data_IF_101359386823
#
_entry.id   IF_101359386823
#
_cell.length_a   1.000
_cell.length_b   1.000
_cell.length_c   1.000
_cell.angle_alpha   90.00
_cell.angle_beta   90.00
_cell.angle_gamma   90.00
#
_symmetry.space_group_name_H-M   'P 1'
#
loop_
_entity.id
_entity.type
_entity.pdbx_description
1 polymer ?
#
# COMPACT_ATOMS: atom_id res chain seq x y z
N UNK A 1 -6.62 -9.44 16.78
CA UNK A 1 -5.46 -8.70 16.50
C UNK A 1 -5.16 -8.49 14.66
N UNK A 2 -4.91 -7.14 14.29
CA UNK A 2 -4.98 -6.45 13.36
C UNK A 2 -3.25 -5.79 13.03
N UNK A 3 -3.14 -6.08 11.54
CA UNK A 3 -1.65 -5.51 10.75
C UNK A 3 -2.39 -4.16 10.23
N UNK A 4 -1.73 -2.91 9.71
CA UNK A 4 -2.57 -2.14 9.09
C UNK A 4 -1.16 -1.71 8.19
N UNK A 5 -1.30 -1.88 6.80
CA UNK A 5 0.04 -1.18 6.21
C UNK A 5 -0.23 0.09 6.01
N UNK A 6 0.50 1.18 5.88
CA UNK A 6 0.34 2.40 5.89
C UNK A 6 0.78 2.54 4.71
N UNK A 7 0.81 4.28 4.54
CA UNK A 7 1.59 4.71 3.32
C UNK A 7 3.19 4.36 2.57
N UNK A 8 2.87 4.07 1.41
CA UNK A 8 4.44 3.49 0.15
C UNK A 8 4.03 2.68 0.07
N UNK A 9 2.66 1.87 0.00
CA UNK A 9 2.64 0.40 -0.50
C UNK A 9 1.93 0.80 -2.33
N UNK A 10 1.49 1.66 -2.79
CA UNK A 10 1.16 2.43 -4.42
C UNK A 10 2.13 3.33 -4.97
N UNK A 11 1.95 3.52 -6.30
CA UNK A 11 2.98 4.15 -7.08
C UNK A 11 4.55 3.96 -6.84
N UNK A 12 4.79 5.28 -7.24
CA UNK A 12 6.25 5.72 -7.05
C UNK A 12 6.55 6.57 -5.62
N UNK A 13 5.55 6.06 -4.56
CA UNK A 13 5.41 6.88 -3.10
C UNK A 13 6.43 6.31 -2.65
N UNK A 14 7.93 6.57 -2.67
CA UNK A 14 8.78 6.49 -1.59
C UNK A 14 9.22 7.64 -1.03
N UNK A 15 8.43 8.74 -1.09
CA UNK A 15 8.41 10.08 0.02
C UNK A 15 7.22 10.74 0.11
N UNK A 16 6.79 11.49 0.22
CA UNK A 16 5.56 12.48 0.80
C UNK A 16 5.38 13.30 -0.62
N UNK A 17 6.26 13.24 -1.57
CA UNK A 17 6.39 14.16 -2.67
C UNK A 17 5.50 13.59 -4.08
N UNK A 18 5.53 12.48 -4.17
CA UNK A 18 5.00 11.86 -5.36
C UNK A 18 3.75 10.71 -5.11
N UNK A 19 2.99 10.20 -5.90
CA UNK A 19 2.58 8.81 -5.60
C UNK A 19 0.80 9.31 -5.42
N UNK A 20 0.47 10.16 -4.65
CA UNK A 20 -0.81 10.42 -4.13
C UNK A 20 -1.56 10.51 -5.40
N UNK A 21 -3.01 9.62 -5.67
CA UNK A 21 -3.85 9.48 -6.38
C UNK A 21 -3.64 8.35 -7.40
N UNK A 22 -2.61 7.59 -6.94
CA UNK A 22 -1.98 6.89 -8.14
C UNK A 22 -2.20 5.04 -6.76
N UNK A 23 -2.95 4.86 -6.56
CA UNK A 23 -3.57 3.64 -5.84
C UNK A 23 -3.51 2.21 -6.49
N UNK A 24 -2.41 2.47 -7.56
CA UNK A 24 -2.11 0.86 -8.65
C UNK A 24 -0.45 0.63 -7.11
N UNK A 25 -0.32 -0.47 -7.14
CA UNK A 25 0.13 -1.57 -6.30
C UNK A 25 1.59 -1.34 -6.65
N UNK A 26 2.51 -0.71 -5.76
CA UNK A 26 4.08 -1.18 -6.21
C UNK A 26 4.50 -2.24 -6.25
N UNK A 27 5.17 -2.90 -7.45
CA UNK A 27 5.19 -4.36 -7.95
C UNK A 27 6.67 -4.62 -7.38
N UNK A 28 7.31 -2.93 -7.18
CA UNK A 28 9.14 -3.42 -6.98
C UNK A 28 8.99 -3.62 -5.64
N UNK A 29 7.93 -2.96 -4.51
CA UNK A 29 8.13 -3.18 -3.45
C UNK A 29 7.27 -4.34 -2.65
N UNK A 30 6.10 -4.35 -3.28
CA UNK A 30 5.33 -5.68 -3.12
C UNK A 30 5.23 -6.88 -4.99
N UNK A 31 6.24 -7.78 -4.66
CA UNK A 31 7.00 -8.37 -6.47
C UNK A 31 5.38 -9.00 -6.32
N UNK A 32 4.48 -9.57 -5.11
CA UNK A 32 3.40 -10.57 -5.59
C UNK A 32 2.41 -9.93 -4.75
N UNK A 33 2.46 -8.91 -5.19
CA UNK A 33 0.92 -7.67 -5.21
C UNK A 33 0.42 -7.82 -3.54
N UNK A 34 -0.50 -7.16 -2.97
CA UNK A 34 -1.15 -6.85 -2.06
C UNK A 34 -2.04 -7.96 -1.46
N UNK A 35 -2.57 -9.16 -2.15
CA UNK A 35 -3.35 -10.36 -2.32
C UNK A 35 -2.58 -11.07 -1.26
N UNK A 36 -0.88 -11.97 -2.46
CA UNK A 36 0.01 -12.22 -1.66
C UNK A 36 0.15 -12.15 -0.34
N UNK A 37 0.68 -10.92 0.04
CA UNK A 37 0.71 -9.94 1.48
C UNK A 37 -0.31 -10.36 2.35
N UNK A 38 -1.32 -9.83 1.81
CA UNK A 38 -2.57 -10.18 2.93
C UNK A 38 -2.73 -11.57 3.35
N UNK A 39 -2.57 -12.15 2.15
CA UNK A 39 -2.46 -14.03 2.80
C UNK A 39 -1.60 -14.23 3.52
N UNK A 40 -0.06 -13.86 3.51
CA UNK A 40 0.58 -14.21 4.86
C UNK A 40 0.61 -13.24 5.67
N UNK A 41 -0.02 -12.17 6.24
CA UNK A 41 -0.94 -11.83 7.47
C UNK A 41 -2.13 -13.04 7.89
N UNK A 42 -2.58 -12.96 7.37
CA UNK A 42 -3.83 -13.79 7.88
C UNK A 42 -3.20 -15.07 8.53
N UNK A 43 -2.43 -15.79 7.44
CA UNK A 43 -1.67 -17.11 8.14
C UNK A 43 -1.09 -17.24 9.15
N UNK A 44 -0.67 -16.09 10.01
CA UNK A 44 -0.07 -15.55 11.22
C UNK A 44 -1.04 -15.21 12.08
N UNK A 45 -2.79 -15.36 11.77
CA UNK A 45 -3.75 -15.23 12.90
C UNK A 45 -4.05 -14.02 12.97
N UNK A 46 -3.59 -12.75 11.91
CA UNK A 46 -3.67 -11.50 11.96
C UNK A 46 -4.47 -10.55 10.78
N UNK A 47 -5.65 -10.09 10.94
CA UNK A 47 -6.73 -9.52 9.97
C UNK A 47 -5.12 -8.29 9.30
N UNK A 48 -5.57 -8.02 8.16
CA UNK A 48 -5.14 -6.82 7.20
C UNK A 48 -6.06 -5.84 7.14
N UNK A 49 -5.52 -4.71 7.08
CA UNK A 49 -5.80 -3.12 6.73
C UNK A 49 -4.54 -2.17 6.25
N UNK A 50 -5.12 -1.31 5.09
CA UNK A 50 -4.72 -1.11 4.17
C UNK A 50 -5.12 0.78 4.12
N UNK A 51 -4.45 1.97 4.34
CA UNK A 51 -4.19 3.07 4.59
C UNK A 51 -4.24 4.10 2.90
N UNK A 52 -5.36 4.40 2.96
CA UNK A 52 -5.88 5.19 1.44
C UNK A 52 -5.77 6.91 2.24
N UNK A 53 -5.43 8.10 1.21
CA UNK A 53 -5.63 9.27 1.03
C UNK A 53 -6.43 9.31 0.03
N UNK A 54 -7.40 9.48 -0.09
CA UNK A 54 -7.98 9.69 -1.75
C UNK A 54 -8.25 11.02 -1.74
N UNK A 55 -7.82 11.60 -1.34
CA UNK A 55 -8.26 13.35 -1.15
C UNK A 55 -7.25 14.01 -1.89
N UNK A 56 -6.46 13.70 -1.91
CA UNK A 56 -5.16 14.23 -2.41
C UNK A 56 -5.12 13.83 -3.72
N UNK A 57 -3.69 14.27 -3.91
CA UNK A 57 -3.27 13.98 -6.03
C UNK A 57 -1.59 15.15 -5.49
N UNK A 58 -0.43 14.34 -6.09
CA UNK A 58 0.97 15.06 -6.35
C UNK A 58 1.33 15.42 -7.73
N UNK A 59 1.23 16.51 -7.93
CA UNK A 59 1.30 17.23 -9.52
C UNK A 59 2.39 15.87 -10.31
N UNK A 60 2.98 15.17 -9.27
CA UNK A 60 4.03 14.38 -10.01
C UNK A 60 3.11 13.07 -9.84
N UNK A 61 2.09 12.71 -10.57
CA UNK A 61 0.96 11.48 -10.49
C UNK A 61 0.63 11.10 -11.95
#
# INVERSE_FOLDING_TARGET
DMFVMDDGWFGNRNSDHAGLGDYTVNRKKLPRGLKYFAGKIRKLGLDFGLWFEPEMVNPES
#
